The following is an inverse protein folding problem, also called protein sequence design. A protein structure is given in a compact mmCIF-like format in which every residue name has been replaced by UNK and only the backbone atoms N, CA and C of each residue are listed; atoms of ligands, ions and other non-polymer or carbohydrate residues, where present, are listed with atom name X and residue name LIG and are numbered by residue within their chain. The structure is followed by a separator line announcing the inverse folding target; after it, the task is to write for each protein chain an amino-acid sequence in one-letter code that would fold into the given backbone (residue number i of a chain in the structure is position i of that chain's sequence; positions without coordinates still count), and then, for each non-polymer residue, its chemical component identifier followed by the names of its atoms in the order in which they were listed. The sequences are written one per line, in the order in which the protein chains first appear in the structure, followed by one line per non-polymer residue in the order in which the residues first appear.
data_IF_245744982365
#
_entry.id   IF_245744982365
#
_cell.length_a   1.000
_cell.length_b   1.000
_cell.length_c   1.000
_cell.angle_alpha   90.00
_cell.angle_beta   90.00
_cell.angle_gamma   90.00
#
_symmetry.space_group_name_H-M   'P 1'
#
loop_
_entity.id
_entity.type
_entity.pdbx_description
1 polymer ?
#
# COMPACT_ATOMS: atom_id res chain seq x y z
N UNK A 1 19.86 -90.48 -8.48
CA UNK A 1 19.26 -90.32 -9.37
C UNK A 1 18.06 -88.82 -8.96
N UNK A 2 18.08 -87.33 -9.28
CA UNK A 2 16.86 -86.79 -9.47
C UNK A 2 15.48 -86.52 -8.34
N UNK A 3 15.43 -85.57 -8.11
CA UNK A 3 15.35 -84.23 -7.74
C UNK A 3 14.70 -83.21 -6.72
N UNK A 4 15.38 -82.14 -6.51
CA UNK A 4 15.17 -80.87 -6.66
C UNK A 4 14.12 -80.05 -6.59
N UNK A 5 13.84 -79.37 -5.17
CA UNK A 5 12.74 -78.74 -5.18
C UNK A 5 13.40 -77.43 -5.42
N UNK A 6 12.85 -76.29 -5.83
CA UNK A 6 13.04 -75.24 -6.08
C UNK A 6 12.05 -74.42 -5.93
N UNK A 7 11.82 -73.69 -4.29
CA UNK A 7 11.19 -72.59 -4.22
C UNK A 7 11.11 -71.34 -4.91
N UNK A 8 10.20 -71.30 -5.99
CA UNK A 8 10.18 -69.70 -6.56
C UNK A 8 9.52 -68.68 -5.89
N UNK A 9 10.35 -67.89 -5.36
CA UNK A 9 9.86 -66.48 -4.50
C UNK A 9 9.35 -65.66 -5.22
N UNK A 10 8.40 -64.90 -6.32
CA UNK A 10 8.29 -63.97 -7.07
C UNK A 10 8.36 -62.73 -5.97
N UNK A 11 9.40 -62.14 -6.81
CA UNK A 11 9.41 -60.44 -6.04
C UNK A 11 8.83 -59.61 -7.32
N UNK A 12 7.84 -59.17 -6.70
CA UNK A 12 7.00 -58.02 -7.31
C UNK A 12 8.52 -57.01 -7.69
N UNK A 13 9.13 -56.90 -8.48
CA UNK A 13 9.59 -55.32 -8.77
C UNK A 13 8.62 -54.07 -8.72
N UNK A 14 8.44 -53.00 -7.89
CA UNK A 14 7.74 -52.37 -8.64
C UNK A 14 8.66 -51.18 -9.28
N UNK A 15 7.61 -50.83 -10.67
CA UNK A 15 8.52 -49.67 -11.54
C UNK A 15 8.09 -48.56 -10.63
N UNK A 16 9.41 -48.11 -10.29
CA UNK A 16 9.51 -46.68 -9.89
C UNK A 16 9.51 -45.89 -11.10
N UNK A 17 8.60 -44.97 -11.72
CA UNK A 17 8.38 -44.13 -12.49
C UNK A 17 9.57 -42.89 -12.11
N UNK A 18 10.96 -42.73 -12.25
CA UNK A 18 11.81 -41.89 -12.12
C UNK A 18 11.31 -40.80 -12.94
N UNK A 19 11.37 -39.82 -11.61
CA UNK A 19 10.84 -38.17 -11.95
C UNK A 19 12.33 -37.55 -11.41
N UNK A 20 13.35 -37.77 -12.33
CA UNK A 20 14.28 -36.97 -12.34
C UNK A 20 14.82 -36.26 -13.97
N UNK A 21 15.07 -35.26 -13.96
CA UNK A 21 16.03 -34.23 -15.26
C UNK A 21 14.74 -33.45 -15.79
N UNK A 22 14.50 -32.47 -15.26
CA UNK A 22 13.69 -31.09 -16.25
C UNK A 22 15.14 -30.10 -16.16
N UNK A 23 16.23 -30.21 -17.16
CA UNK A 23 17.30 -29.37 -17.14
C UNK A 23 16.63 -27.91 -17.35
N UNK A 24 16.34 -27.82 -17.46
CA UNK A 24 15.53 -26.31 -17.62
C UNK A 24 14.07 -26.05 -17.42
N UNK A 25 13.95 -25.55 -15.87
CA UNK A 25 13.13 -24.96 -15.53
C UNK A 25 11.89 -24.06 -16.27
N UNK A 26 10.70 -24.42 -16.52
CA UNK A 26 9.76 -23.85 -17.62
C UNK A 26 9.62 -22.27 -16.65
N UNK A 27 9.59 -21.34 -17.54
CA UNK A 27 9.43 -19.68 -17.12
C UNK A 27 8.64 -19.11 -17.73
N UNK A 28 8.08 -17.83 -17.00
CA UNK A 28 7.86 -16.73 -18.19
C UNK A 28 8.59 -16.27 -19.17
N UNK A 29 7.90 -16.56 -20.49
CA UNK A 29 8.61 -15.58 -22.00
C UNK A 29 8.85 -14.18 -21.74
N UNK A 30 7.43 -13.48 -21.30
CA UNK A 30 7.10 -12.08 -21.17
C UNK A 30 7.27 -11.98 -19.22
N UNK A 31 7.26 -10.83 -19.20
CA UNK A 31 7.03 -10.30 -17.88
C UNK A 31 5.74 -10.44 -17.12
N UNK A 32 5.60 -11.35 -16.36
CA UNK A 32 4.25 -11.53 -15.71
C UNK A 32 3.58 -10.09 -14.92
N UNK A 33 4.54 -8.45 -14.52
CA UNK A 33 4.08 -7.62 -14.63
C UNK A 33 3.08 -6.99 -15.79
N UNK A 34 3.23 -7.83 -17.11
CA UNK A 34 2.85 -6.71 -18.30
C UNK A 34 1.02 -7.77 -18.30
N UNK A 35 0.95 -8.54 -17.75
CA UNK A 35 -0.07 -9.52 -17.89
C UNK A 35 -1.75 -8.38 -17.72
N UNK A 36 -1.54 -8.02 -16.55
CA UNK A 36 -2.92 -7.26 -16.36
C UNK A 36 -1.67 -6.29 -15.49
N UNK A 37 -2.31 -4.80 -16.37
CA UNK A 37 -1.89 -3.27 -16.26
C UNK A 37 -3.25 -2.84 -15.48
N UNK A 38 -2.88 -1.45 -15.01
CA UNK A 38 -3.97 -0.50 -14.76
C UNK A 38 -4.89 -0.46 -15.75
N UNK A 39 -4.59 -0.38 -16.82
CA UNK A 39 -5.63 0.17 -17.61
C UNK A 39 -6.97 -1.37 -17.73
N UNK A 40 -6.58 -2.37 -17.00
CA UNK A 40 -7.40 -3.41 -16.96
C UNK A 40 -8.51 -3.19 -15.72
N UNK A 41 -8.28 -2.13 -15.19
CA UNK A 41 -8.89 -2.63 -13.76
C UNK A 41 -10.42 -1.82 -13.87
N UNK A 42 -11.24 -3.00 -13.75
CA UNK A 42 -12.63 -2.86 -14.06
C UNK A 42 -13.32 -1.36 -13.44
N UNK A 43 -13.70 -0.21 -14.22
CA UNK A 43 -14.84 0.62 -13.91
C UNK A 43 -15.78 0.26 -12.78
N UNK A 44 -16.79 -0.26 -12.71
CA UNK A 44 -17.59 -0.54 -11.63
C UNK A 44 -16.81 -1.07 -10.68
N UNK A 45 -15.52 -1.83 -10.32
CA UNK A 45 -14.53 -2.17 -8.83
C UNK A 45 -14.03 -1.49 -8.52
N UNK A 46 -13.44 -0.15 -9.50
CA UNK A 46 -13.14 1.03 -9.03
C UNK A 46 -13.80 2.23 -8.44
N UNK A 47 -15.28 2.20 -8.89
CA UNK A 47 -16.33 3.03 -8.90
C UNK A 47 -16.49 2.60 -6.86
N UNK A 48 -17.13 1.39 -6.66
CA UNK A 48 -16.96 0.61 -5.51
C UNK A 48 -16.17 0.47 -4.47
N UNK A 49 -14.60 1.15 -4.85
CA UNK A 49 -13.40 1.16 -4.26
C UNK A 49 -13.34 -0.14 -4.32
N UNK A 50 -13.11 -1.24 -5.28
CA UNK A 50 -12.93 -3.02 -4.30
C UNK A 50 -11.55 -3.18 -4.53
N UNK A 51 -10.43 -3.43 -3.77
CA UNK A 51 -9.35 -3.62 -4.10
C UNK A 51 -9.05 -5.02 -3.48
N UNK A 52 -8.02 -5.68 -3.47
CA UNK A 52 -7.62 -7.07 -3.10
C UNK A 52 -6.19 -7.27 -3.99
N UNK A 53 -5.85 -8.81 -3.39
CA UNK A 53 -5.12 -9.79 -4.12
C UNK A 53 -5.08 -11.23 -4.81
N UNK A 54 -5.56 -11.03 -5.89
CA UNK A 54 -5.82 -12.97 -6.40
C UNK A 54 -4.75 -13.33 -6.67
N UNK A 55 -4.76 -14.88 -5.96
CA UNK A 55 -3.69 -15.30 -6.16
C UNK A 55 -3.94 -16.38 -7.57
N UNK A 56 -3.23 -17.33 -8.06
CA UNK A 56 -3.51 -17.79 -8.98
C UNK A 56 -2.77 -18.96 -9.26
N UNK A 57 -3.33 -19.87 -9.95
CA UNK A 57 -2.38 -21.01 -10.73
C UNK A 57 -2.49 -21.58 -12.30
N UNK A 58 -1.99 -21.62 -12.77
CA UNK A 58 -1.99 -21.92 -14.35
C UNK A 58 -1.17 -22.95 -14.67
N UNK A 59 -2.09 -23.66 -15.45
CA UNK A 59 -2.12 -25.02 -16.88
C UNK A 59 -1.18 -24.38 -17.56
N UNK A 60 -0.09 -24.80 -18.04
CA UNK A 60 0.52 -24.71 -19.35
C UNK A 60 1.17 -25.78 -20.18
N UNK A 61 0.75 -25.94 -21.61
CA UNK A 61 0.88 -26.94 -22.12
C UNK A 61 2.61 -26.95 -22.56
N UNK A 62 2.74 -27.80 -23.07
CA UNK A 62 3.79 -28.25 -23.91
C UNK A 62 4.46 -27.18 -25.22
N UNK A 63 3.54 -26.49 -25.75
CA UNK A 63 3.36 -25.02 -26.66
C UNK A 63 3.64 -23.66 -25.84
N UNK A 64 3.87 -23.43 -24.57
CA UNK A 64 4.09 -22.97 -23.72
C UNK A 64 3.09 -21.66 -23.34
N UNK A 65 1.17 -22.15 -23.83
CA UNK A 65 0.62 -21.27 -23.85
C UNK A 65 -0.20 -22.03 -22.32
N UNK A 66 -0.78 -21.18 -21.67
CA UNK A 66 -1.62 -21.46 -20.47
C UNK A 66 -2.83 -21.97 -21.16
N UNK A 67 -3.44 -23.65 -20.83
CA UNK A 67 -4.51 -24.06 -21.12
C UNK A 67 -5.73 -23.94 -19.63
N UNK A 68 -5.01 -23.29 -18.67
CA UNK A 68 -5.84 -23.04 -17.44
C UNK A 68 -5.96 -22.39 -16.61
N UNK A 69 -6.62 -21.88 -15.98
CA UNK A 69 -6.23 -20.61 -14.80
C UNK A 69 -7.16 -20.75 -13.62
N UNK A 70 -6.50 -21.22 -11.96
CA UNK A 70 -7.74 -21.62 -11.16
C UNK A 70 -7.04 -20.34 -10.14
N UNK A 71 -8.03 -19.95 -9.80
CA UNK A 71 -8.30 -19.18 -8.21
C UNK A 71 -8.02 -19.65 -7.28
N UNK A 72 -6.36 -19.56 -6.48
CA UNK A 72 -6.28 -20.50 -5.60
C UNK A 72 -6.05 -19.47 -4.22
N UNK A 73 -5.89 -18.04 -4.09
CA UNK A 73 -6.56 -17.18 -3.41
C UNK A 73 -7.32 -16.09 -3.94
N UNK A 74 -8.76 -15.97 -3.41
CA UNK A 74 -9.35 -14.75 -3.72
C UNK A 74 -9.11 -13.36 -3.06
N UNK A 75 -9.36 -12.58 -4.33
CA UNK A 75 -9.47 -11.22 -3.82
C UNK A 75 -10.45 -10.96 -2.59
N UNK A 76 -11.15 -11.47 -2.66
CA UNK A 76 -12.96 -10.88 -1.97
C UNK A 76 -13.71 -10.45 -3.42
N UNK A 77 -12.93 -10.12 -4.35
CA UNK A 77 -14.59 -9.87 -5.33
C UNK A 77 -13.86 -10.59 -6.12
N UNK A 78 -15.30 -11.43 -6.74
CA UNK A 78 -15.29 -12.20 -7.95
C UNK A 78 -15.29 -11.73 -9.10
N UNK A 79 -15.42 -10.57 -9.21
CA UNK A 79 -14.95 -9.96 -10.97
C UNK A 79 -13.57 -9.56 -11.11
N UNK A 80 -12.55 -9.26 -9.79
CA UNK A 80 -11.34 -9.38 -9.64
C UNK A 80 -10.66 -10.28 -10.13
N UNK A 81 -11.06 -11.64 -9.58
CA UNK A 81 -10.43 -13.08 -9.78
C UNK A 81 -11.23 -13.60 -11.49
N UNK A 82 -12.07 -13.42 -11.37
CA UNK A 82 -12.54 -13.98 -13.01
C UNK A 82 -11.47 -13.06 -13.86
N UNK A 83 -11.34 -11.41 -13.91
CA UNK A 83 -10.53 -10.77 -15.04
C UNK A 83 -9.12 -10.65 -14.93
N UNK A 84 -8.59 -11.14 -13.73
CA UNK A 84 -7.06 -11.58 -13.39
C UNK A 84 -6.88 -13.02 -14.31
N UNK A 85 -7.83 -13.73 -14.55
CA UNK A 85 -7.67 -15.15 -14.77
C UNK A 85 -8.06 -15.52 -16.18
N UNK A 86 -8.85 -13.84 -17.29
CA UNK A 86 -9.32 -13.78 -18.55
C UNK A 86 -7.87 -13.62 -19.27
N UNK A 87 -7.47 -12.17 -18.70
CA UNK A 87 -6.01 -11.78 -18.74
C UNK A 87 -5.17 -12.40 -18.90
N UNK A 88 -4.64 -13.09 -17.93
CA UNK A 88 -3.33 -13.94 -18.10
C UNK A 88 -3.48 -14.93 -19.47
N UNK A 89 -4.63 -15.76 -19.07
CA UNK A 89 -5.08 -16.86 -20.03
C UNK A 89 -4.57 -16.08 -21.72
N UNK A 90 -5.11 -15.00 -21.72
CA UNK A 90 -4.75 -14.04 -23.36
C UNK A 90 -3.25 -13.74 -23.45
N UNK A 91 -2.63 -13.54 -22.14
CA UNK A 91 -1.34 -12.40 -22.40
C UNK A 91 -0.27 -13.48 -21.96
N UNK A 92 -0.24 -14.39 -21.32
CA UNK A 92 0.79 -14.99 -20.75
C UNK A 92 1.29 -15.71 -21.86
N UNK A 93 2.70 -15.58 -21.52
CA UNK A 93 3.04 -17.06 -22.66
C UNK A 93 4.97 -16.96 -21.72
N UNK A 94 5.00 -18.48 -21.92
CA UNK A 94 5.92 -19.22 -20.97
C UNK A 94 6.97 -19.78 -22.27
N UNK A 95 8.27 -19.83 -21.60
CA UNK A 95 9.47 -20.96 -22.58
C UNK A 95 9.09 -22.36 -22.02
N UNK A 96 8.53 -23.68 -22.40
CA UNK A 96 8.37 -24.53 -21.79
C UNK A 96 9.72 -25.27 -21.54
N UNK A 97 9.27 -25.84 -20.58
CA UNK A 97 10.29 -27.04 -19.76
C UNK A 97 10.63 -27.60 -20.52
N UNK A 98 12.12 -28.77 -20.57
CA UNK A 98 12.32 -29.61 -21.01
C UNK A 98 12.44 -30.66 -20.23
N UNK A 99 11.91 -31.84 -20.82
CA UNK A 99 12.26 -33.63 -20.14
C UNK A 99 13.85 -34.19 -20.20
N UNK A 100 14.45 -35.37 -19.36
CA UNK A 100 15.44 -35.14 -19.89
C UNK A 100 16.08 -35.80 -21.41
N UNK A 101 14.98 -36.12 -22.20
CA UNK A 101 15.11 -36.69 -23.93
C UNK A 101 15.40 -35.08 -24.76
N UNK A 102 14.99 -34.06 -23.77
CA UNK A 102 14.92 -32.74 -24.68
C UNK A 102 13.45 -32.20 -25.11
N UNK A 103 12.25 -33.16 -25.04
CA UNK A 103 11.17 -32.76 -25.34
C UNK A 103 10.27 -31.80 -24.53
N UNK A 104 9.56 -30.70 -25.61
CA UNK A 104 9.02 -29.60 -24.69
C UNK A 104 7.88 -30.35 -23.52
N UNK A 105 7.77 -29.65 -22.71
CA UNK A 105 7.13 -30.65 -21.83
C UNK A 105 5.92 -29.01 -20.88
N UNK A 106 4.75 -29.06 -20.51
CA UNK A 106 4.36 -28.47 -19.96
C UNK A 106 4.04 -28.33 -18.48
N UNK A 107 3.62 -27.50 -17.51
CA UNK A 107 3.60 -27.67 -16.54
C UNK A 107 3.12 -26.80 -15.25
N UNK A 108 3.21 -26.03 -13.97
CA UNK A 108 2.14 -25.35 -13.49
C UNK A 108 3.14 -24.39 -13.01
N UNK A 109 2.20 -23.01 -12.78
CA UNK A 109 2.86 -21.56 -12.71
C UNK A 109 1.87 -21.11 -11.72
N UNK A 110 2.11 -20.43 -10.22
CA UNK A 110 0.93 -19.93 -9.84
C UNK A 110 2.17 -18.11 -9.28
N UNK A 111 1.48 -17.46 -9.39
CA UNK A 111 1.14 -16.04 -8.96
C UNK A 111 0.70 -14.96 -8.38
N UNK A 112 0.43 -14.35 -8.04
CA UNK A 112 -0.43 -13.20 -7.44
C UNK A 112 -0.49 -11.74 -8.45
N UNK A 113 -2.09 -11.06 -8.49
CA UNK A 113 -1.85 -9.82 -8.90
C UNK A 113 -2.79 -9.04 -7.77
N UNK A 114 -2.20 -8.15 -7.71
CA UNK A 114 -2.58 -7.12 -6.58
C UNK A 114 -3.59 -5.75 -7.72
N UNK A 115 -4.87 -5.92 -7.36
CA UNK A 115 -5.71 -5.59 -7.89
C UNK A 115 -5.84 -3.69 -6.51
N UNK A 116 -5.29 -2.07 -6.69
CA UNK A 116 -5.04 -1.36 -5.75
C UNK A 116 -5.47 0.12 -6.16
N UNK A 117 -5.92 0.91 -5.52
CA UNK A 117 -6.30 2.31 -5.83
C UNK A 117 -5.66 3.11 -5.76
N UNK A 118 -4.40 3.70 -6.30
CA UNK A 118 -3.31 4.67 -5.66
C UNK A 118 -4.29 5.53 -4.70
N UNK A 119 -3.42 5.85 -3.52
CA UNK A 119 -4.19 6.78 -2.57
C UNK A 119 -4.86 6.64 -1.37
N UNK A 120 -4.86 5.10 -1.20
CA UNK A 120 -5.93 4.45 0.15
C UNK A 120 -4.60 3.49 0.81
N UNK A 121 -3.49 3.87 0.18
CA UNK A 121 -2.17 3.06 0.94
C UNK A 121 -1.91 3.81 1.97
N UNK A 122 -2.75 3.80 3.97
CA UNK A 122 -1.79 4.52 4.82
C UNK A 122 -0.85 2.72 4.99
N UNK A 123 -0.33 2.68 4.81
CA UNK A 123 0.85 1.81 5.27
C UNK A 123 1.91 2.14 6.78
N UNK A 124 1.17 1.84 7.76
CA UNK A 124 1.94 1.89 9.05
C UNK A 124 3.46 1.32 9.36
N UNK A 125 3.89 1.50 8.29
CA UNK A 125 5.74 1.72 8.69
C UNK A 125 6.28 2.16 8.81
N UNK A 126 5.85 4.13 9.36
CA UNK A 126 6.98 4.41 9.81
C UNK A 126 7.32 4.59 11.12
N UNK A 127 7.05 3.63 12.08
CA UNK A 127 7.54 3.07 13.11
C UNK A 127 8.97 2.53 13.59
N UNK A 128 9.92 2.83 12.27
CA UNK A 128 11.42 2.32 12.25
C UNK A 128 12.30 2.96 11.56
N UNK A 129 12.04 4.25 11.00
CA UNK A 129 12.98 4.60 10.13
C UNK A 129 12.91 4.50 8.72
N UNK A 130 12.14 3.46 8.14
CA UNK A 130 12.90 2.64 6.87
C UNK A 130 10.98 3.27 6.17
N UNK A 131 11.24 3.81 5.05
CA UNK A 131 10.16 4.43 4.37
C UNK A 131 10.45 2.97 3.44
N UNK A 132 9.66 1.50 3.24
CA UNK A 132 9.07 1.18 2.18
C UNK A 132 8.27 1.80 1.26
N UNK A 133 8.65 2.44 -0.09
CA UNK A 133 8.00 3.19 -0.93
C UNK A 133 6.76 2.02 -1.34
N UNK A 134 5.44 2.18 -1.00
CA UNK A 134 4.22 1.07 -1.03
C UNK A 134 4.43 1.14 -2.55
N UNK A 135 4.76 2.06 -3.48
CA UNK A 135 4.35 2.30 -5.06
C UNK A 135 5.45 1.61 -5.63
N UNK A 136 6.73 1.39 -5.17
CA UNK A 136 7.91 0.52 -5.59
C UNK A 136 7.53 -0.96 -5.30
N UNK A 137 6.92 -1.89 -4.60
CA UNK A 137 6.73 -3.09 -4.50
C UNK A 137 5.78 -3.51 -5.45
N UNK A 138 4.80 -2.84 -5.96
CA UNK A 138 3.77 -2.61 -6.93
C UNK A 138 3.81 -2.89 -8.37
N UNK A 139 4.81 -3.41 -8.92
CA UNK A 139 4.92 -3.49 -10.33
C UNK A 139 3.92 -4.20 -10.70
N UNK A 140 3.39 -3.54 -12.22
CA UNK A 140 3.19 -2.86 -12.49
C UNK A 140 3.26 -1.19 -11.90
N UNK A 141 3.42 0.09 -11.75
CA UNK A 141 3.51 0.66 -10.92
C UNK A 141 2.20 1.92 -11.90
N UNK A 142 1.03 2.04 -10.94
CA UNK A 142 0.00 3.06 -11.15
C UNK A 142 0.61 4.70 -11.54
N UNK A 143 -0.45 5.70 -12.14
CA UNK A 143 -0.19 6.74 -12.23
C UNK A 143 -0.24 7.40 -10.89
N UNK A 144 0.60 8.48 -10.01
CA UNK A 144 0.41 8.94 -8.94
C UNK A 144 0.44 10.57 -9.28
N UNK A 145 -0.68 11.40 -8.32
CA UNK A 145 -1.01 12.61 -8.38
C UNK A 145 0.46 13.18 -7.76
N UNK A 146 0.67 13.94 -8.53
CA UNK A 146 1.89 15.05 -8.35
C UNK A 146 1.73 16.25 -7.26
N UNK A 147 2.66 16.48 -6.58
CA UNK A 147 2.35 17.69 -5.33
C UNK A 147 1.93 19.01 -5.88
N UNK A 148 1.84 19.39 -7.12
CA UNK A 148 1.00 20.36 -8.00
C UNK A 148 -0.34 19.93 -7.69
N UNK A 149 -0.67 18.58 -8.02
CA UNK A 149 -2.38 17.98 -8.00
C UNK A 149 -2.63 18.83 -6.83
N UNK A 150 -2.21 18.13 -5.60
CA UNK A 150 -2.42 17.90 -4.15
C UNK A 150 -2.64 19.28 -4.04
N UNK A 151 -2.35 20.44 -4.59
CA UNK A 151 -2.24 22.14 -4.22
C UNK A 151 -3.66 22.94 -5.23
N UNK A 152 -4.45 22.01 -6.13
CA UNK A 152 -5.34 22.62 -6.42
C UNK A 152 -6.49 23.28 -5.58
N UNK A 153 -7.38 24.42 -5.72
CA UNK A 153 -7.61 24.71 -4.66
C UNK A 153 -9.27 24.42 -5.23
N UNK A 154 -10.00 23.48 -5.02
CA UNK A 154 -11.22 23.34 -5.64
C UNK A 154 -12.16 25.37 -5.50
N UNK A 155 -11.86 25.77 -4.45
CA UNK A 155 -13.22 26.87 -4.10
C UNK A 155 -12.38 28.07 -5.39
N UNK A 156 -11.23 28.50 -5.28
CA UNK A 156 -10.70 29.08 -6.46
C UNK A 156 -11.07 28.98 -7.94
N UNK A 157 -11.73 27.38 -7.84
CA UNK A 157 -11.61 26.84 -9.60
C UNK A 157 -13.41 26.65 -9.43
N UNK A 158 -14.18 27.01 -8.61
CA UNK A 158 -15.62 26.80 -8.73
C UNK A 158 -16.58 27.61 -9.93
N UNK A 159 -17.34 27.08 -10.61
CA UNK A 159 -17.90 27.80 -11.68
C UNK A 159 -18.76 28.56 -11.17
N UNK A 160 -18.69 30.04 -11.57
CA UNK A 160 -19.39 31.21 -11.37
C UNK A 160 -21.19 30.70 -11.68
N UNK A 161 -21.43 30.46 -12.72
CA UNK A 161 -22.63 30.10 -13.21
C UNK A 161 -23.20 28.96 -11.94
N UNK A 162 -22.75 27.69 -11.53
CA UNK A 162 -22.91 27.15 -10.50
C UNK A 162 -23.36 27.70 -9.06
N UNK A 163 -22.23 28.32 -8.76
CA UNK A 163 -21.63 29.16 -7.62
C UNK A 163 -23.06 30.37 -7.04
N UNK A 164 -23.83 30.99 -8.38
CA UNK A 164 -24.61 31.59 -8.17
C UNK A 164 -26.05 30.39 -8.49
N UNK A 165 -25.90 29.43 -8.92
CA UNK A 165 -27.40 28.72 -8.58
C UNK A 165 -27.40 27.61 -7.29
N UNK A 166 -25.97 28.07 -6.51
CA UNK A 166 -25.82 27.00 -5.41
C UNK A 166 -26.01 25.50 -5.47
N UNK A 167 -25.35 25.12 -6.85
CA UNK A 167 -25.11 23.70 -7.18
C UNK A 167 -24.11 23.35 -6.42
N UNK A 168 -24.19 22.16 -5.19
CA UNK A 168 -23.26 21.35 -5.17
C UNK A 168 -22.90 20.14 -5.41
N UNK A 169 -21.77 18.90 -4.86
CA UNK A 169 -21.54 17.66 -5.94
C UNK A 169 -20.47 17.30 -5.69
N UNK A 170 -20.55 15.89 -5.90
CA UNK A 170 -18.96 15.30 -6.11
C UNK A 170 -19.25 14.63 -8.15
N UNK A 171 -17.96 14.54 -8.29
CA UNK A 171 -17.54 13.94 -9.81
C UNK A 171 -16.60 13.05 -9.43
N UNK A 172 -17.58 11.79 -10.20
CA UNK A 172 -16.77 10.35 -9.94
C UNK A 172 -16.17 10.22 -11.52
N UNK A 173 -14.83 10.60 -11.73
CA UNK A 173 -14.71 10.92 -13.38
C UNK A 173 -13.17 9.74 -13.19
N UNK A 174 -12.67 9.23 -14.66
CA UNK A 174 -11.60 8.35 -15.10
C UNK A 174 -10.79 9.04 -16.05
N UNK A 175 -9.71 9.31 -15.43
CA UNK A 175 -8.71 9.89 -16.28
C UNK A 175 -7.75 9.32 -17.02
N UNK A 176 -7.30 9.70 -18.36
CA UNK A 176 -6.54 8.77 -18.83
C UNK A 176 -4.80 9.67 -18.73
N UNK A 177 -4.04 9.27 -18.11
CA UNK A 177 -2.19 9.97 -18.00
C UNK A 177 -1.61 9.20 -18.75
N UNK A 178 -1.37 9.82 -20.11
CA UNK A 178 -0.27 9.86 -21.01
C UNK A 178 1.12 9.58 -20.21
N UNK A 179 2.10 8.96 -21.41
CA UNK A 179 3.64 8.56 -20.29
C UNK A 179 4.47 9.57 -20.30
N UNK A 180 4.12 11.12 -20.27
CA UNK A 180 4.55 11.90 -19.86
C UNK A 180 3.96 12.65 -18.59
N UNK A 181 2.81 12.00 -18.21
CA UNK A 181 2.10 12.21 -16.40
C UNK A 181 1.32 13.67 -16.69
N UNK A 182 1.17 14.00 -18.31
CA UNK A 182 -0.56 14.43 -18.12
C UNK A 182 -1.81 13.65 -18.56
N UNK A 183 -2.72 14.73 -18.50
CA UNK A 183 -4.12 13.92 -18.72
C UNK A 183 -4.95 14.52 -19.84
N UNK A 184 -4.38 13.18 -20.45
CA UNK A 184 -4.63 13.58 -21.78
C UNK A 184 -6.42 12.86 -22.32
N UNK A 185 -6.89 12.21 -21.37
CA UNK A 185 -8.62 12.35 -21.10
C UNK A 185 -9.10 12.12 -19.69
N UNK A 186 -10.61 12.88 -20.50
CA UNK A 186 -11.00 12.75 -19.13
C UNK A 186 -12.69 12.44 -19.01
N UNK A 187 -13.09 11.32 -18.53
CA UNK A 187 -14.60 10.94 -18.74
C UNK A 187 -15.47 10.52 -17.20
N UNK A 188 -16.38 11.93 -17.32
CA UNK A 188 -17.43 11.37 -16.37
C UNK A 188 -18.22 9.85 -15.86
N UNK A 189 -17.97 9.20 -14.53
CA UNK A 189 -18.42 8.23 -14.87
C UNK A 189 -20.03 8.19 -13.95
N UNK A 190 -19.91 9.34 -13.32
CA UNK A 190 -20.94 9.42 -12.37
C UNK A 190 -21.33 10.58 -12.05
N UNK A 191 -22.53 11.60 -12.40
CA UNK A 191 -22.49 12.83 -12.32
C UNK A 191 -22.60 13.37 -10.88
N UNK A 192 -22.04 15.08 -10.74
CA UNK A 192 -22.39 15.55 -9.62
C UNK A 192 -23.82 15.89 -9.80
N UNK A 193 -24.84 15.48 -10.65
CA UNK A 193 -25.91 15.95 -10.36
C UNK A 193 -26.02 17.96 -11.64
N UNK A 194 -24.91 18.18 -12.03
CA UNK A 194 -24.83 19.14 -12.78
C UNK A 194 -24.09 19.27 -13.78
N UNK A 195 -24.34 19.44 -14.81
CA UNK A 195 -23.44 19.59 -16.54
C UNK A 195 -22.19 20.75 -16.20
N UNK A 196 -22.38 21.59 -15.44
CA UNK A 196 -21.41 22.57 -15.81
C UNK A 196 -20.11 22.41 -14.12
N UNK A 197 -20.44 21.54 -13.24
CA UNK A 197 -19.89 20.99 -12.38
C UNK A 197 -19.31 19.83 -12.84
N UNK A 198 -19.63 19.06 -13.53
CA UNK A 198 -18.88 17.85 -14.00
C UNK A 198 -17.94 18.17 -15.39
N UNK A 199 -18.21 19.10 -16.37
CA UNK A 199 -18.07 20.08 -17.07
C UNK A 199 -16.53 20.68 -16.59
N UNK A 200 -16.32 21.42 -15.37
CA UNK A 200 -15.44 22.08 -15.13
C UNK A 200 -14.57 21.38 -14.36
N UNK A 201 -14.84 20.38 -14.03
CA UNK A 201 -13.99 19.46 -13.03
C UNK A 201 -13.34 18.48 -14.24
N UNK A 202 -13.59 18.05 -15.28
CA UNK A 202 -12.97 17.62 -16.34
C UNK A 202 -12.08 18.89 -16.93
N UNK A 203 -12.43 19.86 -17.24
CA UNK A 203 -11.50 21.13 -17.34
C UNK A 203 -10.68 20.93 -16.74
N UNK A 204 -10.65 21.50 -15.43
CA UNK A 204 -9.44 21.33 -14.42
C UNK A 204 -8.56 20.62 -14.14
N UNK A 205 -8.58 19.22 -14.49
CA UNK A 205 -8.12 18.07 -14.76
C UNK A 205 -7.11 17.89 -15.51
N UNK A 206 -7.57 18.43 -16.85
CA UNK A 206 -6.89 18.51 -18.19
C UNK A 206 -5.87 19.50 -18.18
N UNK A 207 -6.51 20.64 -17.29
CA UNK A 207 -5.45 22.21 -17.55
C UNK A 207 -4.45 22.05 -16.11
N UNK A 208 -4.73 21.52 -15.40
CA UNK A 208 -3.98 21.75 -14.02
C UNK A 208 -3.89 19.84 -13.49
N UNK A 209 -4.41 19.04 -13.83
CA UNK A 209 -4.09 18.14 -13.05
C UNK A 209 -2.61 17.53 -13.60
N UNK A 210 -1.50 16.85 -12.86
CA UNK A 210 -0.32 16.75 -13.03
C UNK A 210 -0.06 15.14 -12.34
N UNK A 211 0.28 14.63 -12.83
CA UNK A 211 0.69 13.33 -12.18
C UNK A 211 2.16 12.59 -12.71
N UNK A 212 2.57 11.88 -11.90
CA UNK A 212 3.99 10.39 -12.36
C UNK A 212 3.42 9.75 -12.71
N UNK A 213 3.96 9.60 -14.37
CA UNK A 213 3.18 8.39 -15.13
C UNK A 213 3.23 7.42 -14.82
N UNK A 214 2.41 6.19 -15.06
CA UNK A 214 2.07 5.22 -14.80
C UNK A 214 3.73 4.47 -15.26
N UNK A 215 4.28 3.52 -14.61
CA UNK A 215 5.95 2.49 -15.01
C UNK A 215 5.44 1.28 -15.49
N UNK A 216 5.87 0.89 -16.50
CA UNK A 216 6.03 -0.74 -16.95
C UNK A 216 6.91 -1.58 -16.07
N UNK A 217 6.94 -2.31 -16.38
CA UNK A 217 7.69 -3.40 -15.53
C UNK A 217 8.77 -3.66 -16.07
N UNK A 218 9.47 -2.84 -16.71
CA UNK A 218 11.22 -2.35 -16.92
C UNK A 218 11.23 -1.16 -15.93
N UNK A 219 10.58 -0.28 -15.63
CA UNK A 219 10.52 1.35 -14.84
C UNK A 219 10.34 2.21 -15.73
N UNK A 220 9.97 2.33 -17.01
CA UNK A 220 9.56 3.10 -18.04
C UNK A 220 8.36 3.71 -18.01
N UNK A 221 8.17 5.20 -18.41
CA UNK A 221 6.78 5.28 -18.48
C UNK A 221 5.94 5.08 -19.39
N UNK A 222 5.03 4.81 -19.03
CA UNK A 222 3.72 4.01 -19.76
C UNK A 222 2.53 5.20 -19.78
N UNK A 223 1.34 4.84 -20.09
CA UNK A 223 0.11 4.87 -20.44
C UNK A 223 -0.38 4.33 -18.76
N UNK A 224 -1.42 4.92 -18.07
CA UNK A 224 -2.38 4.81 -16.88
C UNK A 224 -3.78 5.30 -16.94
N UNK A 225 -5.00 4.60 -16.49
CA UNK A 225 -5.77 4.95 -15.84
C UNK A 225 -5.63 5.31 -14.54
N UNK A 226 -6.74 6.06 -13.57
CA UNK A 226 -6.68 6.57 -12.89
C UNK A 226 -8.34 6.86 -12.37
N UNK A 227 -8.95 6.46 -11.70
CA UNK A 227 -10.04 6.91 -10.74
C UNK A 227 -9.98 8.06 -9.84
N UNK A 228 -10.13 9.29 -10.34
CA UNK A 228 -10.50 10.61 -9.62
C UNK A 228 -11.57 10.94 -8.71
N UNK A 229 -11.64 11.62 -7.43
CA UNK A 229 -13.43 11.76 -7.15
C UNK A 229 -12.81 13.58 -6.80
N UNK A 230 -14.04 14.74 -7.39
CA UNK A 230 -13.56 15.83 -7.35
C UNK A 230 -15.19 16.10 -6.62
N UNK A 231 -14.90 16.63 -5.31
CA UNK A 231 -15.86 17.41 -4.42
C UNK A 231 -15.86 19.03 -4.67
N UNK A 232 -17.00 19.41 -5.33
CA UNK A 232 -17.35 21.02 -5.33
C UNK A 232 -18.17 21.47 -3.65
N UNK A 233 -18.22 22.40 -3.22
CA UNK A 233 -18.52 22.45 -2.05
C UNK A 233 -18.52 23.97 -2.10
N UNK A 234 -19.66 24.68 -1.74
CA UNK A 234 -20.39 26.06 -1.02
C UNK A 234 -19.62 26.27 0.12
N UNK A 235 -19.06 27.48 0.84
CA UNK A 235 -19.25 28.03 2.19
C UNK A 235 -20.48 28.05 2.45
N UNK A 236 -20.90 27.10 3.99
CA UNK A 236 -22.39 27.34 4.23
C UNK A 236 -22.52 29.27 4.80
N UNK A 237 -23.15 30.07 4.67
CA UNK A 237 -23.60 30.92 4.76
C UNK A 237 -24.27 30.85 6.00
N UNK A 238 -23.06 31.71 7.12
CA UNK A 238 -23.51 31.82 8.65
C UNK A 238 -24.65 32.66 8.80
N UNK A 239 -25.80 32.09 8.98
CA UNK A 239 -26.84 32.95 9.00
C UNK A 239 -27.65 32.61 10.30
N UNK A 240 -28.03 33.09 11.63
CA UNK A 240 -28.96 32.41 12.52
C UNK A 240 -27.93 32.10 13.86
N UNK A 241 -27.63 33.28 14.81
CA UNK A 241 -28.15 33.33 16.12
C UNK A 241 -27.99 32.88 16.97
N UNK A 242 -26.68 31.79 17.15
CA UNK A 242 -26.53 30.66 18.49
C UNK A 242 -25.28 30.42 18.61
N UNK A 243 -24.33 31.06 19.50
CA UNK A 243 -22.90 30.89 20.05
C UNK A 243 -21.80 30.60 19.49
N UNK A 244 -21.07 31.58 19.29
CA UNK A 244 -19.41 31.87 18.71
C UNK A 244 -19.04 30.61 18.45
N UNK A 245 -19.47 29.89 16.82
CA UNK A 245 -18.59 28.41 16.42
C UNK A 245 -17.41 28.70 16.11
N UNK A 246 -16.81 28.36 17.07
CA UNK A 246 -15.47 28.29 16.87
C UNK A 246 -14.60 27.22 15.40
N UNK A 247 -13.83 28.52 14.64
CA UNK A 247 -13.22 28.14 13.35
C UNK A 247 -12.51 26.53 13.98
N UNK A 248 -12.67 25.11 13.50
CA UNK A 248 -11.43 24.33 13.84
C UNK A 248 -10.16 24.68 13.40
N UNK A 249 -9.29 25.19 14.60
CA UNK A 249 -7.90 25.32 14.00
C UNK A 249 -7.60 24.53 13.42
N UNK A 250 -6.91 24.54 12.45
CA UNK A 250 -5.49 23.39 11.95
C UNK A 250 -4.97 23.02 12.96
N UNK A 251 -4.54 21.46 12.68
CA UNK A 251 -4.03 20.68 13.67
C UNK A 251 -3.14 21.51 14.73
N UNK A 252 -3.09 21.98 16.17
CA UNK A 252 -2.28 22.89 17.18
C UNK A 252 -0.81 21.89 16.97
N UNK A 253 0.53 23.16 16.98
CA UNK A 253 1.69 21.92 16.96
C UNK A 253 1.71 21.69 18.52
N UNK A 254 2.15 20.23 18.13
CA UNK A 254 2.24 19.58 19.46
C UNK A 254 2.98 19.78 20.44
N UNK A 255 4.00 20.54 20.51
CA UNK A 255 5.34 21.44 21.25
C UNK A 255 4.31 22.66 21.68
N UNK A 256 3.60 23.22 21.85
CA UNK A 256 2.90 24.47 21.99
C UNK A 256 2.73 25.54 23.41
N UNK A 257 3.38 24.61 23.93
CA UNK A 257 3.51 24.95 25.73
C UNK A 257 4.85 24.80 26.18
N UNK A 258 5.72 25.18 26.58
CA UNK A 258 6.72 25.12 27.61
C UNK A 258 6.57 24.25 28.73
N UNK A 259 7.34 23.34 28.91
CA UNK A 259 7.26 22.29 30.37
C UNK A 259 8.38 21.25 30.27
N UNK A 260 8.64 20.71 31.35
CA UNK A 260 9.79 19.63 31.51
C UNK A 260 8.72 18.34 31.93
N UNK A 261 9.85 17.39 31.85
CA UNK A 261 9.43 15.66 32.26
C UNK A 261 10.84 15.11 32.79
N UNK A 262 10.19 14.87 34.13
CA UNK A 262 11.74 13.72 34.42
C UNK A 262 10.84 12.50 34.51
N UNK A 263 11.84 11.59 34.02
CA UNK A 263 11.40 9.83 34.18
C UNK A 263 12.52 9.18 34.89
N UNK A 264 12.50 8.99 35.79
CA UNK A 264 13.35 7.86 36.99
C UNK A 264 12.76 6.38 36.56
N UNK A 265 14.09 5.25 36.51
CA UNK A 265 14.29 4.01 35.72
C UNK A 265 15.28 3.59 36.98
N UNK A 266 14.53 2.48 37.81
CA UNK A 266 15.72 1.79 38.64
C UNK A 266 15.54 0.17 38.00
N UNK A 267 16.16 0.01 37.14
CA UNK A 267 16.79 -1.46 36.96
C UNK A 267 17.73 -2.42 37.14
N UNK A 268 17.03 -3.23 37.94
CA UNK A 268 17.76 -4.28 38.89
C UNK A 268 19.13 -5.31 38.29
N UNK A 269 19.70 -5.36 38.77
CA UNK A 269 20.90 -6.29 38.04
C UNK A 269 20.41 -7.82 37.07
N UNK A 270 18.70 -7.99 37.69
CA UNK A 270 18.54 -9.21 37.11
C UNK A 270 17.67 -8.91 35.57
N UNK A 271 17.77 -7.65 35.44
CA UNK A 271 17.34 -6.89 33.93
C UNK A 271 16.19 -6.92 34.22
N UNK A 272 15.19 -6.47 35.37
CA UNK A 272 13.78 -6.20 35.36
C UNK A 272 13.40 -4.22 35.99
N UNK A 273 12.83 -3.91 35.23
CA UNK A 273 12.75 -2.67 35.98
C UNK A 273 11.62 -2.82 37.51
N UNK A 274 12.37 -2.31 38.69
CA UNK A 274 12.24 -2.41 39.80
C UNK A 274 11.01 -1.41 40.27
N UNK A 275 11.45 -0.26 40.00
CA UNK A 275 11.01 0.92 40.15
C UNK A 275 10.72 1.75 38.63
N UNK A 276 9.37 2.52 38.38
CA UNK A 276 9.71 3.53 37.54
C UNK A 276 8.84 4.91 37.81
N UNK A 277 9.27 6.09 37.79
CA UNK A 277 8.65 7.09 37.99
C UNK A 277 8.57 8.33 37.12
N UNK A 278 7.55 9.13 36.99
CA UNK A 278 7.66 9.77 35.65
C UNK A 278 6.51 11.00 36.49
N UNK A 279 7.53 12.19 36.24
CA UNK A 279 6.77 13.19 36.52
C UNK A 279 6.96 14.54 35.32
N UNK A 280 6.26 15.48 35.29
CA UNK A 280 5.81 16.30 34.27
C UNK A 280 5.50 17.42 34.69
N UNK A 281 5.60 18.82 33.98
CA UNK A 281 4.53 20.15 34.19
C UNK A 281 4.35 20.36 32.44
N UNK A 282 2.82 20.49 32.49
CA UNK A 282 2.39 21.03 31.22
C UNK A 282 2.00 19.65 30.14
N UNK A 283 1.80 19.88 29.15
CA UNK A 283 0.96 18.78 28.48
C UNK A 283 2.34 18.05 27.96
N UNK A 284 3.85 18.04 28.31
CA UNK A 284 5.16 17.93 27.92
C UNK A 284 5.57 16.52 27.98
N UNK A 285 5.68 15.35 27.71
CA UNK A 285 5.90 13.71 27.78
C UNK A 285 4.44 12.88 28.23
N UNK A 286 3.28 13.49 28.26
CA UNK A 286 2.27 12.74 28.26
C UNK A 286 1.88 12.57 27.22
N UNK A 287 1.63 10.76 26.57
CA UNK A 287 1.16 10.37 25.52
C UNK A 287 -0.69 10.61 25.71
N UNK A 288 -1.52 10.22 24.65
CA UNK A 288 -2.51 10.35 23.88
C UNK A 288 -3.31 9.32 25.21
N UNK A 289 -4.03 9.53 25.45
CA UNK A 289 -4.54 8.28 26.88
C UNK A 289 -4.41 8.14 27.88
N UNK A 290 -3.03 9.23 28.44
CA UNK A 290 -3.10 8.90 29.87
C UNK A 290 -1.85 7.82 29.85
N UNK A 291 -1.45 7.53 29.15
CA UNK A 291 -0.14 6.35 29.12
C UNK A 291 0.99 6.98 29.32
N UNK A 292 1.93 6.61 30.48
CA UNK A 292 3.34 7.51 30.61
C UNK A 292 4.62 6.61 29.92
N UNK A 293 5.63 7.41 29.79
CA UNK A 293 6.71 6.70 29.80
C UNK A 293 7.08 4.93 30.46
N UNK A 294 6.19 5.01 31.45
CA UNK A 294 6.68 4.22 32.69
C UNK A 294 5.90 2.78 32.32
N UNK A 295 4.65 2.80 31.30
CA UNK A 295 3.69 1.71 30.98
C UNK A 295 4.78 1.50 29.56
N UNK A 296 5.36 2.26 28.76
CA UNK A 296 6.37 1.75 27.66
C UNK A 296 7.52 0.63 28.32
N UNK A 297 7.70 0.40 29.43
CA UNK A 297 8.46 -0.10 29.88
C UNK A 297 8.00 -1.50 30.87
N UNK A 298 7.16 -1.82 30.86
CA UNK A 298 6.08 -3.16 30.30
C UNK A 298 6.70 -4.11 31.61
N UNK A 299 6.03 -4.75 32.85
CA UNK A 299 6.28 -5.06 33.97
C UNK A 299 6.92 -6.86 33.70
N UNK A 300 6.68 -7.16 32.38
CA UNK A 300 7.27 -8.50 31.74
C UNK A 300 8.30 -8.08 31.08
N UNK A 301 8.97 -7.11 30.56
CA UNK A 301 10.27 -7.02 29.57
C UNK A 301 11.53 -7.19 30.41
N UNK A 302 12.50 -7.72 29.95
CA UNK A 302 13.71 -8.09 30.46
C UNK A 302 14.87 -7.13 29.92
N UNK A 303 14.93 -5.92 30.19
CA UNK A 303 16.45 -5.64 29.69
C UNK A 303 17.86 -5.77 30.29
N UNK A 304 19.06 -5.68 29.42
CA UNK A 304 19.85 -6.03 29.86
C UNK A 304 20.45 -5.21 30.58
N UNK A 305 21.46 -5.84 31.53
CA UNK A 305 21.84 -4.99 32.84
C UNK A 305 23.15 -4.19 32.57
N UNK A 306 23.04 -2.91 33.47
CA UNK A 306 24.27 -2.80 33.35
C UNK A 306 25.23 -3.68 34.29
N UNK A 307 26.57 -3.12 33.34
CA UNK A 307 27.84 -3.87 34.00
C UNK A 307 28.57 -2.83 34.66
N UNK A 308 29.39 -3.18 36.03
CA UNK A 308 30.22 -2.57 35.97
C UNK A 308 31.76 -3.02 35.41
N UNK A 309 33.04 -1.91 36.03
CA UNK A 309 34.24 -1.99 35.08
C UNK A 309 34.64 -3.24 35.36
N UNK A 310 34.48 -4.31 36.35
CA UNK A 310 34.41 -6.04 36.59
C UNK A 310 34.06 -6.40 35.20
N UNK A 311 32.88 -6.02 34.85
CA UNK A 311 31.64 -7.12 33.77
C UNK A 311 30.48 -7.86 34.89
N UNK A 312 30.64 -7.50 36.51
CA UNK A 312 29.64 -8.17 36.52
C UNK A 312 28.16 -6.94 36.61
N UNK A 313 27.27 -8.04 36.68
CA UNK A 313 25.63 -6.95 36.51
C UNK A 313 25.43 -6.32 37.75
N UNK A 314 24.98 -4.85 37.87
CA UNK A 314 24.32 -4.28 38.45
C UNK A 314 22.96 -3.33 38.72
N UNK A 315 22.93 -3.01 39.33
CA UNK A 315 21.46 -2.07 39.65
C UNK A 315 21.80 -0.70 39.49
N UNK A 316 21.05 0.03 38.34
CA UNK A 316 21.55 1.32 38.55
C UNK A 316 19.78 1.97 37.82
N UNK A 317 20.07 3.39 39.06
CA UNK A 317 19.10 4.14 38.42
C UNK A 317 19.32 5.20 37.28
N UNK A 318 18.37 5.17 36.73
CA UNK A 318 18.87 6.12 35.22
C UNK A 318 17.61 7.01 35.43
N UNK A 319 18.27 8.10 35.16
CA UNK A 319 17.36 9.93 35.47
C UNK A 319 17.27 10.08 34.24
N UNK A 320 16.15 10.40 33.18
CA UNK A 320 15.89 11.41 32.17
C UNK A 320 15.59 12.80 32.72
N UNK A 321 16.13 13.90 32.01
CA UNK A 321 15.45 14.99 32.29
C UNK A 321 15.36 15.59 30.64
N UNK A 322 13.96 16.49 30.58
CA UNK A 322 14.11 17.24 28.88
C UNK A 322 13.51 18.23 29.57
N UNK A 323 13.49 19.99 29.32
CA UNK A 323 12.98 20.95 29.22
C UNK A 323 12.71 21.60 27.92
N UNK A 324 11.75 21.97 27.73
CA UNK A 324 11.32 22.47 26.21
C UNK A 324 11.00 24.18 26.52
N UNK A 325 11.68 24.79 25.69
CA UNK A 325 11.73 26.29 26.02
C UNK A 325 10.96 26.81 25.28
N UNK A 326 10.10 27.83 24.61
CA UNK A 326 9.68 28.26 23.13
C UNK A 326 10.13 29.94 23.82
N UNK A 327 10.77 30.32 22.36
CA UNK A 327 11.44 31.48 22.04
C UNK A 327 10.77 32.00 21.06
N UNK A 328 10.96 33.55 21.06
CA UNK A 328 10.22 34.49 19.64
C UNK A 328 11.49 34.07 18.66
N UNK A 329 10.68 33.85 17.40
CA UNK A 329 11.71 33.79 16.33
C UNK A 329 12.38 35.39 16.38
N UNK A 330 13.05 35.67 15.41
CA UNK A 330 13.90 36.82 15.12
C UNK A 330 13.14 37.65 14.13
N UNK A 331 13.05 38.96 14.42
CA UNK A 331 11.62 39.64 12.98
C UNK A 331 12.69 39.31 11.68
N UNK A 332 11.85 39.02 10.85
CA UNK A 332 12.37 39.12 9.57
C UNK A 332 12.35 40.37 9.21
N UNK A 333 13.70 41.04 8.96
CA UNK A 333 13.74 42.38 8.45
C UNK A 333 12.97 42.39 7.41
N UNK A 334 12.30 43.30 6.88
CA UNK A 334 11.82 43.11 5.45
C UNK A 334 12.54 44.32 4.59
#
# INVERSE_FOLDING_TARGET
MLQSGIAIVLALAAAQGDAADVEKGMAPATNPGSWVTNDDYPASAMREEREGTTGFKLTIGADGLPTGCDIIAPSGHGDLDALTCQLILQRARFTPGRNARGDAVGGTYSNRIRWQIPGKGTYPVAVAGFDLDPAQESWPRGAIPDDAFKRIDPAAHYPAAARAAREEGVVHMELNIDSAGQVAGCKVNESSLSATLDAAACALMRSDGKFLPALDSEGKPTKGVVAAKFQWALPRDAGDGGAGVSIPSGPTFPLGEPGSATMTVLLGADGRVEECRFSNTGKFGAAPNGMTPCDMFGSQARFTPFVDANGTKVAKRVILRSDLTIEDAPAVAK
#
